data_IF_664345063586
#
_entry.id   IF_664345063586
#
_cell.length_a   1.000
_cell.length_b   1.000
_cell.length_c   1.000
_cell.angle_alpha   90.00
_cell.angle_beta   90.00
_cell.angle_gamma   90.00
#
_symmetry.space_group_name_H-M   'P 1'
#
loop_
_entity.id
_entity.type
_entity.pdbx_description
1 polymer ?
#
# COMPACT_ATOMS: atom_id res chain seq x y z
N UNK A 1 9.68 11.91 17.86
CA UNK A 1 8.84 12.20 17.38
C UNK A 1 8.71 10.81 16.22
N UNK A 2 8.25 10.02 15.98
CA UNK A 2 8.03 9.04 15.29
C UNK A 2 8.00 8.78 14.16
N UNK A 3 8.70 8.55 13.38
CA UNK A 3 7.85 8.76 11.70
C UNK A 3 8.45 7.73 11.02
N UNK A 4 7.14 7.04 10.25
CA UNK A 4 7.26 5.56 9.43
C UNK A 4 8.39 5.89 8.18
N UNK A 5 7.77 6.76 7.60
CA UNK A 5 9.41 6.80 6.44
C UNK A 5 10.99 6.98 7.59
N UNK A 6 11.15 7.50 8.40
CA UNK A 6 12.61 7.23 8.48
C UNK A 6 12.85 6.11 9.42
N UNK A 7 11.94 5.29 9.54
CA UNK A 7 12.39 3.94 9.75
C UNK A 7 12.15 2.96 8.71
N UNK A 8 11.09 3.23 7.76
CA UNK A 8 11.51 2.21 6.59
C UNK A 8 12.86 2.45 6.29
N UNK A 9 13.08 4.09 6.10
CA UNK A 9 14.34 4.16 5.27
C UNK A 9 15.48 3.84 6.18
N UNK A 10 15.75 3.24 7.85
CA UNK A 10 16.66 2.85 8.61
C UNK A 10 16.84 1.36 8.36
N UNK A 11 15.43 0.27 7.73
CA UNK A 11 15.05 -0.53 7.97
C UNK A 11 15.74 -1.36 6.68
N UNK A 12 14.82 -1.04 5.37
CA UNK A 12 14.76 -1.33 3.86
C UNK A 12 16.06 -0.75 3.56
N UNK A 13 16.46 0.42 3.75
CA UNK A 13 17.39 0.65 2.90
C UNK A 13 18.77 0.23 3.58
N UNK A 14 18.66 -0.31 4.97
CA UNK A 14 19.92 -0.93 5.49
C UNK A 14 20.42 -2.04 4.59
N UNK A 15 19.29 -2.78 4.23
CA UNK A 15 19.05 -4.10 3.90
C UNK A 15 19.06 -4.69 2.50
N UNK A 16 18.84 -3.21 1.77
CA UNK A 16 19.12 -2.86 0.30
C UNK A 16 20.82 -2.71 0.24
N UNK A 17 21.66 -1.86 1.20
CA UNK A 17 22.63 -1.45 1.12
C UNK A 17 23.54 -2.92 1.63
N UNK A 18 23.12 -3.52 2.01
CA UNK A 18 24.05 -4.73 2.76
C UNK A 18 23.35 -6.05 1.76
N UNK A 19 22.58 -6.25 0.79
CA UNK A 19 22.63 -6.83 -0.16
C UNK A 19 21.79 -8.36 0.84
N UNK A 20 20.96 -7.59 1.94
CA UNK A 20 20.07 -8.63 2.85
C UNK A 20 18.39 -8.32 2.78
N UNK A 21 17.99 -7.94 1.19
CA UNK A 21 16.52 -7.92 1.64
C UNK A 21 15.84 -9.28 1.79
N UNK A 22 16.76 -10.78 1.16
CA UNK A 22 15.85 -12.04 1.08
C UNK A 22 15.82 -12.45 2.83
N UNK A 23 16.58 -11.96 3.61
CA UNK A 23 15.81 -11.83 5.31
C UNK A 23 14.60 -12.00 5.28
N UNK A 24 13.96 -11.32 4.63
CA UNK A 24 12.46 -10.88 4.91
C UNK A 24 11.50 -12.12 4.08
N UNK A 25 11.92 -13.46 3.31
CA UNK A 25 11.08 -14.43 2.96
C UNK A 25 10.81 -15.24 4.27
N UNK A 26 11.43 -14.77 5.26
CA UNK A 26 10.87 -15.94 6.49
C UNK A 26 9.58 -14.95 7.93
N UNK A 27 9.62 -13.89 6.62
CA UNK A 27 8.55 -13.23 7.58
C UNK A 27 6.81 -13.38 7.42
N UNK A 28 6.34 -14.16 8.10
CA UNK A 28 5.05 -14.75 7.69
C UNK A 28 3.77 -13.51 8.20
N UNK A 29 2.81 -13.28 7.34
CA UNK A 29 1.79 -12.25 7.67
C UNK A 29 0.54 -12.69 8.00
N UNK A 30 -0.38 -12.06 8.90
CA UNK A 30 -1.31 -12.51 10.01
C UNK A 30 -2.19 -13.04 9.37
N UNK A 31 -2.29 -13.22 7.76
CA UNK A 31 -3.01 -14.10 6.85
C UNK A 31 -2.00 -15.17 6.28
N UNK A 32 -1.25 -15.67 7.27
CA UNK A 32 -0.24 -16.75 7.25
C UNK A 32 0.17 -16.69 5.36
N UNK A 33 0.66 -16.23 4.81
CA UNK A 33 1.39 -15.54 3.59
C UNK A 33 2.75 -15.30 3.79
N UNK A 34 3.78 -15.54 2.83
CA UNK A 34 5.01 -15.34 2.61
C UNK A 34 4.82 -14.01 1.82
N UNK A 35 5.06 -12.78 2.14
CA UNK A 35 4.53 -11.84 0.96
C UNK A 35 5.94 -11.14 0.09
N UNK A 36 7.12 -11.78 1.24
CA UNK A 36 8.61 -11.27 0.90
C UNK A 36 9.34 -12.50 0.25
N UNK A 37 8.34 -13.89 -0.10
CA UNK A 37 9.07 -14.41 -0.61
C UNK A 37 9.41 -14.74 -2.05
N UNK A 38 10.27 -14.47 -3.16
CA UNK A 38 10.83 -14.13 -3.84
C UNK A 38 11.50 -15.63 -4.77
N UNK A 39 11.16 -16.71 -4.26
CA UNK A 39 11.74 -18.27 -4.76
C UNK A 39 13.09 -18.22 -4.99
N UNK A 40 13.57 -17.72 -3.71
CA UNK A 40 15.54 -17.84 -3.92
C UNK A 40 16.06 -16.40 -4.73
N UNK A 41 15.36 -15.83 -5.25
CA UNK A 41 16.08 -14.67 -6.00
C UNK A 41 16.26 -13.36 -5.03
N UNK A 42 17.55 -13.10 -5.21
CA UNK A 42 17.04 -11.09 -4.70
C UNK A 42 16.87 -10.72 -5.32
N UNK A 43 15.86 -9.69 -4.28
CA UNK A 43 14.61 -8.02 -5.16
C UNK A 43 15.45 -7.76 -5.08
N UNK A 44 15.21 -6.55 -6.10
CA UNK A 44 15.65 -5.07 -5.86
C UNK A 44 14.57 -4.13 -5.33
N UNK A 45 14.83 -3.25 -4.11
CA UNK A 45 13.99 -2.50 -3.48
C UNK A 45 13.99 -1.16 -3.99
N UNK A 46 13.23 -0.62 -4.30
CA UNK A 46 13.11 1.12 -3.98
C UNK A 46 12.35 1.38 -3.01
N UNK A 47 12.64 3.14 -2.32
CA UNK A 47 12.06 3.76 -1.38
C UNK A 47 11.47 4.94 -2.31
N UNK A 48 10.03 4.88 -1.84
CA UNK A 48 9.47 5.94 -1.94
C UNK A 48 9.24 5.92 -3.72
N UNK A 49 8.72 4.83 -4.04
CA UNK A 49 9.17 4.92 -5.35
C UNK A 49 7.29 5.53 -6.27
N UNK A 50 7.83 6.58 -6.83
CA UNK A 50 6.89 6.77 -7.79
C UNK A 50 6.52 6.10 -9.07
N UNK A 51 4.72 5.42 -8.89
CA UNK A 51 4.66 4.79 -9.65
C UNK A 51 4.05 5.22 -10.86
N UNK A 52 4.41 4.90 -11.89
CA UNK A 52 4.08 6.08 -13.42
C UNK A 52 3.06 5.12 -14.17
N UNK A 53 2.37 4.19 -13.80
CA UNK A 53 1.62 3.10 -14.95
C UNK A 53 -0.04 3.33 -14.15
N UNK A 54 -0.13 4.52 -13.41
CA UNK A 54 -1.76 4.79 -13.15
C UNK A 54 -1.71 5.69 -13.96
N UNK A 55 -1.24 6.45 -14.70
CA UNK A 55 -1.69 7.62 -15.15
C UNK A 55 -1.75 9.12 -14.55
N UNK A 56 -1.08 9.18 -13.42
CA UNK A 56 -0.40 10.26 -12.63
C UNK A 56 0.42 11.21 -13.41
N UNK A 57 0.23 12.29 -13.31
CA UNK A 57 1.01 13.38 -14.06
C UNK A 57 2.54 13.33 -13.07
N UNK A 58 3.59 13.86 -13.38
CA UNK A 58 4.75 13.96 -12.50
C UNK A 58 4.75 15.39 -11.22
N UNK A 59 4.62 14.45 -10.35
CA UNK A 59 4.96 15.27 -9.22
C UNK A 59 3.26 15.11 -8.13
N UNK A 60 2.58 14.44 -9.10
CA UNK A 60 1.53 13.74 -8.09
C UNK A 60 1.12 12.21 -7.99
N UNK A 61 1.91 11.40 -8.87
CA UNK A 61 2.14 10.04 -8.37
C UNK A 61 2.05 9.47 -7.24
N UNK A 62 1.32 8.32 -7.20
CA UNK A 62 1.31 7.47 -6.33
C UNK A 62 3.03 7.16 -5.43
N UNK A 63 3.51 7.13 -4.52
CA UNK A 63 4.42 6.82 -3.92
C UNK A 63 4.16 6.11 -2.62
N UNK A 64 5.18 4.66 -3.08
CA UNK A 64 4.75 3.47 -2.06
C UNK A 64 6.12 3.40 -1.49
N UNK A 65 5.83 3.22 -0.02
CA UNK A 65 6.99 3.46 0.98
C UNK A 65 8.25 2.33 0.49
N UNK A 66 7.87 1.23 0.30
CA UNK A 66 8.94 0.51 -0.26
C UNK A 66 8.18 -0.01 -1.28
N UNK A 67 8.89 -0.75 -2.60
CA UNK A 67 8.51 -1.37 -3.59
C UNK A 67 9.57 -2.55 -3.79
N UNK A 68 9.44 -3.57 -3.68
CA UNK A 68 10.21 -4.75 -4.19
C UNK A 68 9.82 -5.36 -5.22
N UNK A 69 10.82 -5.50 -6.28
CA UNK A 69 10.54 -6.41 -7.83
C UNK A 69 11.75 -7.38 -7.88
N UNK A 70 10.99 -8.50 -8.49
CA UNK A 70 11.51 -9.43 -9.58
C UNK A 70 10.69 -9.97 -10.00
N UNK A 71 10.23 -11.31 -9.89
CA UNK A 71 9.04 -11.84 -10.46
C UNK A 71 8.09 -11.54 -9.99
N UNK A 72 7.54 -11.35 -9.07
CA UNK A 72 6.56 -10.45 -8.07
C UNK A 72 7.05 -9.19 -8.03
N UNK A 73 6.15 -8.50 -7.70
CA UNK A 73 5.99 -7.57 -7.05
C UNK A 73 5.38 -7.09 -5.41
N UNK A 74 6.27 -6.39 -4.58
CA UNK A 74 5.45 -6.39 -3.12
C UNK A 74 5.53 -4.70 -3.50
N UNK A 75 4.22 -3.90 -2.81
CA UNK A 75 4.19 -2.77 -2.60
C UNK A 75 3.64 -2.70 -1.05
N UNK A 76 4.81 -1.86 -0.19
CA UNK A 76 4.53 -1.63 1.43
C UNK A 76 4.35 -0.39 1.48
N UNK A 77 2.86 -0.57 2.00
CA UNK A 77 2.38 0.90 2.88
C UNK A 77 2.48 0.96 4.36
N UNK A 78 3.66 1.84 4.72
CA UNK A 78 4.50 1.32 5.72
C UNK A 78 3.32 2.50 7.17
N UNK A 79 3.18 2.62 8.67
CA UNK A 79 2.72 2.77 9.47
C UNK A 79 3.29 2.78 10.72
N UNK A 80 3.07 3.79 11.49
CA UNK A 80 3.94 3.20 12.88
C UNK A 80 3.03 4.45 13.67
N UNK A 81 2.38 5.32 13.71
CA UNK A 81 1.84 6.04 15.12
C UNK A 81 0.33 6.95 13.89
N UNK A 82 0.84 6.70 12.75
CA UNK A 82 -0.95 7.44 11.87
C UNK A 82 -2.04 6.78 12.22
N UNK A 83 -2.87 7.50 12.08
CA UNK A 83 -4.46 7.27 12.42
C UNK A 83 -4.90 6.10 11.08
N UNK A 84 -4.39 6.18 10.28
CA UNK A 84 -5.47 6.36 8.78
C UNK A 84 -3.95 6.04 7.33
N UNK A 85 -4.84 4.85 7.06
CA UNK A 85 -3.93 4.74 5.59
C UNK A 85 -3.77 5.67 4.74
N UNK A 86 -4.65 6.73 4.47
CA UNK A 86 -4.46 7.55 3.57
C UNK A 86 -6.20 7.70 2.97
N UNK A 87 -6.49 8.47 2.56
CA UNK A 87 -8.09 8.75 2.38
C UNK A 87 -8.12 9.82 0.67
N UNK A 88 -9.32 9.26 0.35
CA UNK A 88 -9.22 10.46 -1.24
C UNK A 88 -9.51 11.99 -0.59
N UNK A 89 -8.59 12.73 -0.98
CA UNK A 89 -8.71 13.72 -1.12
C UNK A 89 -9.81 14.71 -1.69
N UNK A 90 -10.62 14.14 -2.85
CA UNK A 90 -11.52 15.01 -3.41
C UNK A 90 -12.73 15.47 -2.67
N UNK A 91 -13.32 14.76 -1.40
CA UNK A 91 -14.16 15.15 -0.84
C UNK A 91 -13.75 16.52 -0.02
N UNK A 92 -12.91 16.60 0.27
CA UNK A 92 -12.22 17.84 1.26
C UNK A 92 -11.54 19.09 0.06
N UNK A 93 -12.20 19.02 -1.10
CA UNK A 93 -11.97 20.43 -1.88
C UNK A 93 -12.67 21.11 -1.53
N UNK A 94 -12.84 22.26 -2.03
CA UNK A 94 -14.20 23.34 -1.51
C UNK A 94 -14.98 22.71 -2.77
N UNK A 95 -16.47 23.00 -2.36
CA UNK A 95 -17.41 22.27 -3.48
C UNK A 95 -17.45 23.91 -4.49
N UNK A 96 -16.84 24.23 -5.09
CA UNK A 96 -16.70 25.32 -6.25
C UNK A 96 -15.65 24.98 -6.63
N UNK A 97 -14.81 24.03 -6.64
CA UNK A 97 -13.71 23.10 -7.45
C UNK A 97 -13.98 22.37 -8.29
N UNK A 98 -13.63 22.91 -9.29
CA UNK A 98 -14.60 21.42 -10.46
C UNK A 98 -14.05 19.93 -10.14
N UNK A 99 -13.19 19.61 -9.60
CA UNK A 99 -12.69 18.04 -9.04
C UNK A 99 -13.25 18.14 -7.85
N UNK A 100 -14.10 18.73 -7.13
CA UNK A 100 -14.55 17.96 -5.37
C UNK A 100 -15.37 17.05 -6.31
N UNK A 101 -15.62 16.14 -5.33
CA UNK A 101 -15.71 15.15 -4.91
C UNK A 101 -17.30 14.92 -3.75
N UNK A 102 -18.44 14.71 -3.90
CA UNK A 102 -19.31 14.77 -2.64
C UNK A 102 -19.26 13.52 -1.67
N UNK A 103 -18.43 12.21 -2.30
CA UNK A 103 -17.77 11.07 -1.76
C UNK A 103 -18.49 9.69 -2.46
N UNK A 104 -19.71 10.25 -3.23
CA UNK A 104 -20.25 9.45 -3.75
C UNK A 104 -19.57 8.65 -5.63
N UNK A 105 -20.04 7.91 -5.70
CA UNK A 105 -19.26 7.04 -7.12
C UNK A 105 -20.22 7.06 -8.46
N UNK A 106 -20.92 8.62 -8.53
CA UNK A 106 -21.86 8.77 -9.88
C UNK A 106 -21.47 10.19 -10.66
N UNK A 107 -22.26 10.60 -11.80
CA UNK A 107 -21.40 11.55 -12.09
C UNK A 107 -22.04 12.63 -11.54
N UNK A 108 -21.20 13.65 -11.32
CA UNK A 108 -21.71 14.73 -11.05
C UNK A 108 -20.93 15.85 -11.46
N UNK A 109 -20.86 17.34 -11.53
CA UNK A 109 -20.24 18.83 -11.43
C UNK A 109 -20.53 18.40 -13.62
N UNK A 110 -21.08 17.90 -14.32
CA UNK A 110 -21.28 17.77 -15.57
C UNK A 110 -20.09 17.05 -16.51
N UNK A 111 -19.44 16.13 -15.32
CA UNK A 111 -18.42 15.66 -16.02
C UNK A 111 -18.80 13.97 -16.93
N UNK A 112 -17.88 13.96 -17.61
CA UNK A 112 -18.25 12.55 -18.21
C UNK A 112 -17.80 11.58 -17.81
N UNK A 113 -17.08 11.36 -16.69
CA UNK A 113 -16.66 10.32 -15.59
C UNK A 113 -16.99 10.37 -14.14
N UNK A 114 -17.84 9.60 -13.63
CA UNK A 114 -18.41 9.81 -12.30
C UNK A 114 -17.07 9.95 -11.64
N UNK A 115 -15.61 9.80 -11.15
CA UNK A 115 -14.54 9.80 -10.75
C UNK A 115 -14.20 10.87 -10.79
N UNK A 116 -13.78 12.11 -10.20
CA UNK A 116 -13.25 13.18 -10.41
C UNK A 116 -12.09 13.03 -11.02
N UNK A 117 -11.02 12.02 -10.26
CA UNK A 117 -9.42 11.33 -10.75
C UNK A 117 -9.40 10.84 -12.51
N UNK A 118 -10.65 10.30 -12.36
CA UNK A 118 -11.16 9.02 -13.44
C UNK A 118 -10.94 10.42 -14.75
N UNK A 119 -11.80 11.62 -14.49
CA UNK A 119 -12.00 12.72 -15.46
C UNK A 119 -10.74 13.34 -15.48
N UNK A 120 -9.73 13.41 -14.62
CA UNK A 120 -8.27 13.89 -15.05
C UNK A 120 -7.55 13.21 -15.48
N UNK A 121 -7.94 12.12 -16.12
CA UNK A 121 -7.05 10.80 -16.91
C UNK A 121 -6.14 9.77 -15.58
N UNK A 122 -6.66 9.70 -14.69
CA UNK A 122 -6.19 8.99 -13.64
C UNK A 122 -7.22 7.63 -14.12
N UNK A 123 -6.12 6.68 -13.97
CA UNK A 123 -6.18 5.09 -14.47
C UNK A 123 -6.74 3.95 -13.36
N UNK A 124 -7.11 4.81 -12.65
CA UNK A 124 -7.44 3.50 -11.17
C UNK A 124 -8.89 2.81 -11.57
N UNK A 125 -9.99 3.38 -12.21
CA UNK A 125 -11.14 2.69 -12.32
C UNK A 125 -11.31 2.45 -13.89
N UNK A 126 -10.00 2.25 -14.20
CA UNK A 126 -9.77 1.09 -15.76
C UNK A 126 -9.40 -0.25 -15.23
N UNK A 127 -8.50 -0.26 -13.58
CA UNK A 127 -8.10 -1.35 -13.40
C UNK A 127 -8.47 -2.25 -12.58
N UNK A 128 -9.44 -1.13 -11.76
CA UNK A 128 -10.49 -2.17 -10.04
C UNK A 128 -11.23 -3.23 -10.46
N UNK A 129 -11.95 -2.73 -11.89
CA UNK A 129 -12.76 -3.95 -11.79
C UNK A 129 -12.19 -5.50 -12.48
N UNK A 130 -10.70 -5.12 -12.41
CA UNK A 130 -10.09 -6.34 -12.54
C UNK A 130 -9.34 -6.85 -11.41
N UNK A 131 -9.21 -6.47 -10.44
CA UNK A 131 -8.72 -6.78 -9.19
C UNK A 131 -9.78 -6.55 -7.81
N UNK A 132 -10.51 -5.86 -8.40
CA UNK A 132 -12.35 -5.88 -6.94
C UNK A 132 -13.23 -6.11 -7.67
N UNK A 133 -14.10 -6.67 -6.92
CA UNK A 133 -15.70 -7.06 -7.14
C UNK A 133 -16.63 -5.18 -7.17
N UNK A 134 -15.84 -4.38 -7.39
CA UNK A 134 -16.69 -2.66 -7.76
C UNK A 134 -16.79 -2.53 -9.16
N UNK A 135 -18.01 -2.77 -9.13
CA UNK A 135 -18.44 -2.48 -10.71
C UNK A 135 -18.54 -0.67 -10.84
N UNK A 136 -17.78 -0.64 -11.99
CA UNK A 136 -17.16 0.76 -12.40
C UNK A 136 -18.01 1.40 -13.32
N UNK A 137 -19.19 0.34 -13.94
CA UNK A 137 -20.57 0.83 -14.56
C UNK A 137 -21.48 1.31 -13.62
N UNK A 138 -21.65 0.81 -12.43
CA UNK A 138 -22.43 1.13 -11.21
C UNK A 138 -22.60 1.75 -10.72
N UNK A 139 -23.58 2.99 -10.28
CA UNK A 139 -23.79 3.38 -9.20
C UNK A 139 -23.50 3.48 -7.68
N UNK A 140 -22.71 4.12 -7.09
CA UNK A 140 -22.24 3.41 -5.51
C UNK A 140 -22.50 5.39 -5.31
N UNK A 141 -23.61 4.86 -3.48
CA UNK A 141 -23.77 5.65 -2.83
C UNK A 141 -22.73 6.49 -2.04
N UNK A 142 -21.79 5.60 -1.66
CA UNK A 142 -20.71 5.50 -1.27
C UNK A 142 -19.02 4.79 -1.82
N UNK A 143 -18.30 6.34 -2.43
CA UNK A 143 -17.37 5.75 -3.27
C UNK A 143 -16.10 4.62 -2.38
N UNK A 144 -15.74 3.27 -2.95
CA UNK A 144 -14.76 2.61 -2.01
C UNK A 144 -13.69 3.15 -1.46
N UNK A 145 -13.28 4.05 -2.64
CA UNK A 145 -12.28 4.77 -2.33
C UNK A 145 -12.08 5.96 -1.42
N UNK A 146 -13.08 6.59 -0.87
CA UNK A 146 -12.89 7.16 0.62
C UNK A 146 -12.08 6.74 1.59
N UNK A 147 -12.58 5.73 1.82
CA UNK A 147 -10.95 5.21 2.90
C UNK A 147 -10.35 4.40 2.40
N UNK A 148 -10.62 4.05 2.00
CA UNK A 148 -9.38 2.84 1.01
C UNK A 148 -8.52 3.56 0.19
N UNK A 149 -8.51 4.67 0.01
CA UNK A 149 -7.49 5.04 -1.56
C UNK A 149 -5.69 4.95 -1.65
N UNK A 150 -5.15 4.92 -0.47
CA UNK A 150 -3.96 4.61 -0.42
C UNK A 150 -3.71 3.12 -0.51
N UNK A 151 -4.40 1.57 0.00
CA UNK A 151 -4.46 0.99 -0.08
C UNK A 151 -5.12 0.41 -1.35
N UNK A 152 -5.77 0.96 -2.26
CA UNK A 152 -6.30 0.38 -3.32
C UNK A 152 -5.12 0.65 -4.32
N UNK A 153 -4.10 1.88 -4.36
CA UNK A 153 -2.99 2.54 -5.12
C UNK A 153 -2.09 1.80 -4.93
N UNK A 154 -2.16 1.15 -3.57
CA UNK A 154 -0.87 -0.02 -3.62
C UNK A 154 -0.80 -1.46 -3.96
N UNK A 155 -2.04 -2.05 -4.14
CA UNK A 155 -2.65 -3.24 -4.68
C UNK A 155 -2.54 -2.88 -6.44
N UNK A 156 -2.92 -1.62 -6.74
CA UNK A 156 -2.71 -1.56 -8.40
C UNK A 156 -0.79 -0.95 -8.39
N UNK A 157 -0.43 -0.39 -7.55
CA UNK A 157 0.95 -0.55 -8.50
C UNK A 157 1.72 -2.00 -8.03
N UNK A 158 1.11 -2.57 -7.50
CA UNK A 158 1.84 -3.86 -7.00
C UNK A 158 1.44 -4.93 -8.41
N UNK A 159 0.09 -5.16 -8.90
CA UNK A 159 -1.07 -5.43 -9.88
C UNK A 159 -0.72 -5.30 -11.11
N UNK A 160 -0.17 -3.74 -11.24
CA UNK A 160 -0.40 -3.02 -12.85
C UNK A 160 1.03 -3.08 -13.61
N UNK A 161 1.16 -3.73 -15.03
CA UNK A 161 2.66 -3.88 -15.34
C UNK A 161 2.28 -3.71 -16.58
N UNK A 162 2.65 -2.22 -17.70
CA UNK A 162 2.93 -2.39 -18.77
C UNK A 162 1.55 -1.98 -19.40
N UNK A 163 0.32 -1.37 -18.47
CA UNK A 163 -1.20 -1.21 -18.62
C UNK A 163 -2.12 -2.38 -18.67
N UNK A 164 -1.30 -3.37 -18.06
CA UNK A 164 -1.88 -4.95 -18.03
C UNK A 164 -2.41 -5.46 -16.36
N UNK A 165 -3.39 -5.89 -16.04
CA UNK A 165 -3.28 -6.46 -14.58
C UNK A 165 -2.62 -7.73 -14.47
N UNK A 166 -1.63 -7.84 -13.47
CA UNK A 166 -1.26 -9.11 -13.22
C UNK A 166 -1.24 -9.32 -12.10
N UNK A 167 -2.15 -10.29 -11.79
CA UNK A 167 -2.90 -10.70 -10.21
C UNK A 167 -2.12 -11.47 -9.45
N UNK A 168 -1.19 -12.07 -10.24
CA UNK A 168 -0.77 -13.41 -9.85
C UNK A 168 0.38 -13.17 -8.95
N UNK A 169 0.86 -11.77 -9.81
CA UNK A 169 2.52 -11.85 -9.53
C UNK A 169 2.76 -10.41 -8.58
N UNK A 170 1.51 -9.79 -7.63
CA UNK A 170 1.42 -8.57 -7.22
C UNK A 170 0.71 -8.88 -5.70
N UNK A 171 1.66 -8.63 -4.57
CA UNK A 171 0.71 -8.56 -3.30
C UNK A 171 0.93 -6.56 -2.60
N UNK A 172 0.12 -6.00 -1.75
CA UNK A 172 0.21 -4.88 -1.20
C UNK A 172 0.05 -5.14 0.08
N UNK A 173 1.40 -4.88 0.87
CA UNK A 173 1.43 -5.22 2.20
C UNK A 173 1.04 -3.61 2.90
N UNK A 174 0.44 -3.97 4.11
CA UNK A 174 0.27 -3.22 5.09
C UNK A 174 0.93 -3.53 6.06
N UNK A 175 1.87 -2.45 6.24
CA UNK A 175 3.31 -2.95 7.53
C UNK A 175 3.07 -1.73 8.59
N UNK A 176 2.35 -2.26 9.68
CA UNK A 176 2.13 -1.48 10.76
C UNK A 176 3.27 -1.97 12.10
N UNK A 177 2.76 -0.77 13.07
CA UNK A 177 3.27 -1.07 14.47
C UNK A 177 1.94 -1.87 15.08
N UNK A 178 2.15 -3.05 15.62
CA UNK A 178 1.19 -4.10 16.26
C UNK A 178 0.44 -2.84 17.49
N UNK A 179 0.78 -2.35 18.09
CA UNK A 179 0.41 -1.15 19.56
C UNK A 179 -0.45 0.18 18.81
N UNK A 180 -0.18 -0.04 17.72
CA UNK A 180 -1.30 1.31 17.42
C UNK A 180 -2.43 0.99 17.07
N UNK A 181 -3.28 1.38 17.92
CA UNK A 181 -5.15 0.48 17.82
C UNK A 181 -5.51 1.18 16.55
N UNK A 182 -5.32 2.14 15.90
CA UNK A 182 -5.95 2.71 14.35
C UNK A 182 -5.95 1.29 13.61
N UNK A 183 -4.69 0.36 13.77
CA UNK A 183 -4.76 -0.62 12.42
C UNK A 183 -4.24 -2.14 13.73
N UNK A 184 -4.95 -2.53 14.39
CA UNK A 184 -5.34 -3.43 15.39
C UNK A 184 -6.81 -4.13 15.10
N UNK A 185 -7.50 -3.07 15.52
CA UNK A 185 -8.70 -3.00 15.18
C UNK A 185 -9.55 -1.53 14.69
N UNK A 186 -9.25 -0.57 14.78
CA UNK A 186 -9.50 1.14 14.17
C UNK A 186 -9.95 0.75 13.12
N UNK A 187 -9.79 2.43 12.24
CA UNK A 187 -9.79 2.89 11.19
C UNK A 187 -8.86 2.45 10.12
N UNK A 188 -7.87 2.20 10.35
CA UNK A 188 -6.88 2.05 9.29
C UNK A 188 -7.06 -0.21 9.03
N UNK A 189 -7.56 -0.50 10.49
CA UNK A 189 -7.90 -2.23 9.95
C UNK A 189 -9.39 -2.29 9.18
N UNK A 190 -10.48 -1.20 9.67
CA UNK A 190 -11.21 -1.26 8.97
C UNK A 190 -11.36 -1.37 7.03
N UNK A 191 -10.50 0.01 6.75
CA UNK A 191 -10.19 -0.05 5.76
C UNK A 191 -9.43 -0.94 4.89
N UNK A 192 -8.42 -1.81 5.54
CA UNK A 192 -7.75 -3.14 5.20
C UNK A 192 -8.96 -4.05 4.92
N UNK A 193 -9.42 -4.24 5.79
CA UNK A 193 -10.79 -5.19 5.60
C UNK A 193 -11.69 -5.07 4.68
N UNK A 194 -11.65 -4.12 4.41
CA UNK A 194 -12.26 -3.48 2.87
C UNK A 194 -12.16 -3.72 1.59
N UNK A 195 -10.84 -2.92 1.49
CA UNK A 195 -10.27 -3.65 0.56
C UNK A 195 -10.42 -5.19 0.06
N UNK A 196 -9.57 -5.86 1.43
CA UNK A 196 -9.34 -7.30 1.29
C UNK A 196 -10.71 -7.97 0.71
N UNK A 197 -11.69 -7.81 1.13
CA UNK A 197 -13.38 -8.21 0.80
C UNK A 197 -13.36 -8.24 -0.22
N UNK A 198 -13.10 -7.05 -0.92
CA UNK A 198 -13.65 -6.67 -2.33
C UNK A 198 -12.73 -7.13 -3.23
N UNK A 199 -11.63 -7.51 -3.03
CA UNK A 199 -10.41 -8.25 -3.99
C UNK A 199 -11.18 -9.41 -4.57
N UNK A 200 -10.55 -10.11 -5.76
CA UNK A 200 -11.10 -11.59 -6.28
C UNK A 200 -10.35 -12.22 -5.93
N UNK A 201 -9.23 -12.07 -5.75
CA UNK A 201 -8.24 -12.69 -4.61
C UNK A 201 -7.34 -12.00 -3.90
N UNK A 202 -8.24 -12.31 -2.83
CA UNK A 202 -7.60 -11.90 -1.09
C UNK A 202 -6.24 -11.83 -0.60
N UNK A 203 -5.70 -12.65 -1.55
CA UNK A 203 -4.02 -13.10 -1.56
C UNK A 203 -3.15 -11.57 -2.09
N UNK A 204 -3.59 -10.70 -2.73
CA UNK A 204 -3.15 -9.55 -3.32
C UNK A 204 -3.61 -8.79 -2.32
N UNK A 205 -3.68 -8.42 -0.87
CA UNK A 205 -3.62 -7.81 0.15
C UNK A 205 -2.75 -8.65 1.55
N UNK A 206 -1.95 -8.04 2.17
CA UNK A 206 -1.80 -8.96 3.62
C UNK A 206 -1.16 -7.77 4.38
N UNK A 207 -1.49 -7.88 5.87
CA UNK A 207 -0.95 -7.18 7.07
C UNK A 207 0.77 -7.66 7.24
N UNK A 208 1.43 -7.28 8.01
CA UNK A 208 2.94 -7.40 8.53
C UNK A 208 3.17 -6.27 9.57
N UNK A 209 3.45 -7.14 10.43
CA UNK A 209 4.14 -5.68 11.50
C UNK A 209 5.59 -5.68 11.97
N UNK A 210 5.98 -4.55 12.30
CA UNK A 210 6.91 -3.99 12.54
C UNK A 210 7.66 -4.61 13.28
N UNK A 211 7.04 -5.59 14.55
CA UNK A 211 7.90 -6.77 15.33
C UNK A 211 8.06 -7.42 14.58
N UNK A 212 7.15 -8.05 13.89
CA UNK A 212 7.62 -9.62 12.90
C UNK A 212 8.87 -9.21 11.88
N UNK A 213 9.22 -7.85 11.69
CA UNK A 213 10.26 -7.68 10.56
C UNK A 213 11.45 -7.73 11.47
N UNK A 214 11.49 -7.00 12.80
CA UNK A 214 12.55 -6.52 13.30
C UNK A 214 12.87 -8.10 14.29
N UNK A 215 11.46 -9.30 14.55
CA UNK A 215 12.32 -10.10 15.11
C UNK A 215 12.90 -10.96 14.21
N UNK A 216 12.20 -11.24 12.84
CA UNK A 216 12.58 -11.97 11.95
C UNK A 216 14.87 -10.99 11.45
N UNK A 217 14.54 -9.93 11.32
CA UNK A 217 15.50 -9.50 10.95
C UNK A 217 17.38 -9.80 12.87
N UNK A 218 16.22 -9.93 13.69
CA UNK A 218 17.26 -10.04 14.88
C UNK A 218 17.85 -11.50 14.61
N UNK A 219 17.20 -12.43 14.35
CA UNK A 219 17.95 -13.69 13.67
C UNK A 219 19.20 -14.04 13.50
N UNK A 220 19.86 -12.61 12.61
CA UNK A 220 20.86 -12.49 11.77
C UNK A 220 21.25 -11.68 12.41
N UNK A 221 22.59 -12.60 12.96
CA UNK A 221 23.70 -11.89 13.70
C UNK A 221 24.33 -10.50 13.10
N UNK A 222 24.51 -10.28 11.72
CA UNK A 222 24.80 -9.34 11.07
C UNK A 222 24.27 -7.90 11.25
N UNK A 223 23.01 -8.01 11.46
CA UNK A 223 22.10 -7.08 12.24
C UNK A 223 21.38 -6.65 13.54
N UNK A 224 22.17 -7.44 14.17
CA UNK A 224 22.05 -7.43 16.13
C UNK A 224 22.09 -5.42 16.47
N UNK A 225 23.22 -5.22 15.91
CA UNK A 225 23.22 -3.37 16.14
C UNK A 225 22.39 -3.07 15.79
N UNK A 226 21.53 -3.15 14.44
CA UNK A 226 19.98 -2.53 13.86
C UNK A 226 18.94 -2.81 14.77
N UNK A 227 19.20 -4.15 15.11
CA UNK A 227 17.59 -3.95 15.65
C UNK A 227 17.65 -3.44 17.29
N UNK A 228 18.78 -3.31 18.00
CA UNK A 228 18.45 -3.03 19.27
C UNK A 228 18.87 -1.38 19.21
N UNK A 229 19.07 -0.64 17.74
CA UNK A 229 18.84 0.84 18.10
C UNK A 229 17.32 1.49 17.02
N UNK A 230 17.10 0.56 16.87
CA UNK A 230 15.75 0.59 16.03
C UNK A 230 14.31 -0.11 17.59
N UNK A 231 14.72 -0.95 18.36
CA UNK A 231 14.48 -1.08 19.57
C UNK A 231 14.40 -0.20 20.65
N UNK A 232 15.73 0.37 20.77
CA UNK A 232 15.66 1.48 21.25
C UNK A 232 15.29 2.99 21.33
N UNK A 233 14.93 3.07 19.63
CA UNK A 233 14.71 4.45 19.55
C UNK A 233 12.84 4.60 19.15
N UNK A 234 12.47 3.57 18.92
CA UNK A 234 11.00 2.47 18.46
C UNK A 234 10.14 1.97 19.81
N UNK A 235 10.92 1.61 20.20
CA UNK A 235 10.37 0.66 21.34
C UNK A 235 9.85 -0.98 20.30
N UNK A 236 10.19 -1.51 19.79
CA UNK A 236 9.70 -2.35 18.06
C UNK A 236 10.38 -3.69 19.01
#
# INVERSE_FOLDING_TARGET
MKSSQALVQSIFGTLKTLGMLRILADVISEENTRPFDFGGGEPDAELEKGVTTLGELDGRMTEVDVFLSLNHRVAVECKLAEQHVGTCSRPRLDPADPFHCDGSYTHQHGRAAKCSLAEAGILYWRFIPHLFRWDAAGDMVECPLRGTYQLVRNVLAACVRDGQVDADNGVAVLLYDARNPAFADGEGFSAYETVRRALFNPGNTCRVTWQSIVACMSEHQALGWLTTEVRLKYGL
#
